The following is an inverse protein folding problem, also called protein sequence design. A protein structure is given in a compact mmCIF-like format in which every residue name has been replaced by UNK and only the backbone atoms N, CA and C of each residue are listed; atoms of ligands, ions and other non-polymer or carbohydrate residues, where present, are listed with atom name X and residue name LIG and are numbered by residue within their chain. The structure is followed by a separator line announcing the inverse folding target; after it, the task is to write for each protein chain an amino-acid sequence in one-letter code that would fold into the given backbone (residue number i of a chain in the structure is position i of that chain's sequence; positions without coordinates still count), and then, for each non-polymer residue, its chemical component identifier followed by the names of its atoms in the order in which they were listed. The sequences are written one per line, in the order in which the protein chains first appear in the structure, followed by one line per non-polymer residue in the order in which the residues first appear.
data_IF_246076355162
#
_entry.id   IF_246076355162
#
_cell.length_a   1.000
_cell.length_b   1.000
_cell.length_c   1.000
_cell.angle_alpha   90.00
_cell.angle_beta   90.00
_cell.angle_gamma   90.00
#
_symmetry.space_group_name_H-M   'P 1'
#
loop_
_entity.id
_entity.type
_entity.pdbx_description
1 polymer ?
#
# COMPACT_ATOMS: atom_id res chain seq x y z
N UNK A 1 10.04 -13.69 -4.47
CA UNK A 1 10.33 -12.22 -5.64
C UNK A 1 11.90 -12.24 -5.40
N UNK A 2 12.75 -11.33 -6.37
CA UNK A 2 13.81 -10.77 -5.89
C UNK A 2 14.02 -9.36 -5.28
N UNK A 3 13.01 -8.73 -5.26
CA UNK A 3 12.97 -7.74 -4.97
C UNK A 3 13.36 -7.37 -3.40
N UNK A 4 14.17 -6.53 -3.34
CA UNK A 4 14.85 -5.86 -1.91
C UNK A 4 14.38 -5.51 -1.18
N UNK A 5 13.54 -5.20 -0.54
CA UNK A 5 12.68 -3.91 0.51
C UNK A 5 14.04 -3.41 1.67
N UNK A 6 14.52 -2.17 1.74
CA UNK A 6 14.62 -1.89 3.24
C UNK A 6 14.11 -2.17 4.21
N UNK A 7 14.67 -2.63 5.89
CA UNK A 7 13.92 -2.90 6.97
C UNK A 7 13.19 -1.62 7.49
N UNK A 8 13.44 -0.74 7.06
CA UNK A 8 12.64 0.42 7.52
C UNK A 8 12.04 1.28 5.91
N UNK A 9 11.50 1.29 6.38
CA UNK A 9 10.12 2.10 5.09
C UNK A 9 9.53 3.67 6.03
N UNK A 10 9.24 4.88 5.25
CA UNK A 10 9.02 6.03 5.89
C UNK A 10 7.46 5.99 5.55
N UNK A 11 6.17 5.73 6.56
CA UNK A 11 4.99 5.81 6.50
C UNK A 11 4.44 7.17 6.17
N UNK A 12 3.95 7.68 5.47
CA UNK A 12 3.22 8.98 4.90
C UNK A 12 1.71 9.63 5.77
N UNK A 13 1.15 8.60 6.38
CA UNK A 13 0.22 8.85 7.30
C UNK A 13 -0.04 10.19 8.36
N UNK A 14 0.45 10.33 8.66
CA UNK A 14 1.31 11.49 9.82
C UNK A 14 2.18 12.45 8.97
N UNK A 15 2.01 13.97 9.26
CA UNK A 15 2.55 14.97 8.58
C UNK A 15 2.58 15.07 7.19
N UNK A 16 2.13 14.21 6.82
CA UNK A 16 2.15 14.90 4.95
C UNK A 16 1.00 15.28 4.44
N UNK A 17 -0.46 15.55 5.62
CA UNK A 17 -1.55 16.09 5.23
C UNK A 17 -1.77 17.62 4.66
N UNK A 18 -2.49 18.18 4.08
CA UNK A 18 -2.95 19.97 4.11
C UNK A 18 -2.77 20.61 4.71
N UNK A 19 -2.59 20.40 6.35
CA UNK A 19 -2.48 21.12 7.42
C UNK A 19 -0.43 20.98 7.77
N UNK A 20 0.19 20.08 7.29
CA UNK A 20 1.30 20.16 7.11
C UNK A 20 2.25 21.19 6.56
N UNK A 21 3.51 21.76 6.74
CA UNK A 21 4.20 22.44 5.54
C UNK A 21 4.78 21.52 5.04
N UNK A 22 5.01 22.29 3.88
CA UNK A 22 5.47 21.64 2.55
C UNK A 22 7.35 21.17 2.61
N UNK A 23 8.09 22.27 3.18
CA UNK A 23 9.28 22.04 3.23
C UNK A 23 9.65 21.19 4.83
N UNK A 24 8.98 20.99 5.50
CA UNK A 24 9.08 20.26 6.60
C UNK A 24 8.59 18.81 6.06
N UNK A 25 8.17 18.64 4.84
CA UNK A 25 7.94 17.10 4.26
C UNK A 25 8.77 16.67 3.60
N UNK A 26 9.24 17.69 2.66
CA UNK A 26 10.41 17.73 1.97
C UNK A 26 11.67 17.51 2.90
N UNK A 27 12.13 18.02 3.98
CA UNK A 27 13.30 17.68 5.26
C UNK A 27 13.13 16.38 5.42
N UNK A 28 11.96 15.96 5.81
CA UNK A 28 11.92 14.77 6.32
C UNK A 28 12.13 13.28 5.01
N UNK A 29 11.33 13.45 4.09
CA UNK A 29 11.74 12.63 2.71
C UNK A 29 12.74 12.59 2.17
N UNK A 30 13.61 13.95 2.44
CA UNK A 30 15.45 13.95 1.80
C UNK A 30 16.10 13.21 2.83
N UNK A 31 15.91 13.47 4.22
CA UNK A 31 16.53 13.02 5.76
C UNK A 31 16.55 11.29 5.48
N UNK A 32 15.17 11.31 5.58
CA UNK A 32 14.97 9.29 5.12
C UNK A 32 15.55 8.38 4.01
N UNK A 33 15.67 9.40 2.27
CA UNK A 33 16.24 8.82 1.40
C UNK A 33 18.01 8.83 1.97
N UNK A 34 18.32 10.25 1.81
CA UNK A 34 19.78 10.08 2.06
C UNK A 34 20.52 9.13 3.59
N UNK A 35 19.66 8.81 4.10
CA UNK A 35 19.78 7.23 4.95
C UNK A 35 19.39 6.10 4.98
N UNK A 36 19.29 5.88 3.74
CA UNK A 36 18.70 4.73 2.86
C UNK A 36 17.66 4.29 3.15
N UNK A 37 16.50 5.09 3.36
CA UNK A 37 15.07 4.79 3.50
C UNK A 37 14.56 5.35 2.51
N UNK A 38 14.25 3.79 1.36
CA UNK A 38 14.13 4.22 0.00
C UNK A 38 12.63 3.30 -0.28
N UNK A 39 11.76 3.11 0.88
CA UNK A 39 10.29 3.10 0.56
C UNK A 39 9.67 3.73 1.48
N UNK A 40 8.59 4.39 0.70
CA UNK A 40 8.19 5.31 1.10
C UNK A 40 6.72 4.73 0.67
N UNK A 41 5.95 4.93 1.66
CA UNK A 41 4.60 3.83 2.55
C UNK A 41 3.42 5.24 2.67
N UNK A 42 2.38 5.11 1.76
CA UNK A 42 1.11 5.88 1.30
C UNK A 42 -0.44 5.07 1.49
N UNK A 43 -1.46 5.40 1.53
CA UNK A 43 -2.34 4.92 1.16
C UNK A 43 -3.05 6.38 0.74
N UNK A 44 -4.55 5.88 0.08
CA UNK A 44 -5.40 6.76 -0.76
C UNK A 44 -5.85 7.37 0.24
N UNK A 45 -6.48 6.90 1.22
CA UNK A 45 -6.90 7.99 2.66
C UNK A 45 -6.11 8.86 3.31
N UNK A 46 -4.55 8.39 3.05
CA UNK A 46 -3.95 9.50 4.15
C UNK A 46 -3.89 10.93 3.96
N UNK A 47 -4.09 11.35 5.00
CA UNK A 47 -4.15 13.03 5.31
C UNK A 47 -4.09 13.34 6.69
N UNK A 48 -4.61 14.37 7.18
CA UNK A 48 -6.05 14.83 6.14
C UNK A 48 -5.83 16.07 5.14
N UNK A 49 -6.21 16.05 4.32
CA UNK A 49 -7.95 15.40 4.24
C UNK A 49 -7.06 14.10 3.42
N UNK A 50 -8.24 12.97 3.65
CA UNK A 50 -8.02 11.65 2.41
C UNK A 50 -7.64 12.28 0.80
N UNK A 51 -6.41 11.62 0.77
CA UNK A 51 -5.58 12.12 -0.31
C UNK A 51 -4.66 13.07 -0.59
N UNK A 52 -4.66 13.55 0.24
CA UNK A 52 -3.85 15.07 0.44
C UNK A 52 -1.97 14.59 0.51
N UNK A 53 -2.11 13.48 1.60
CA UNK A 53 -0.75 12.62 1.71
C UNK A 53 -0.08 12.85 0.17
N UNK A 54 -1.00 11.76 -0.26
CA UNK A 54 -0.36 11.39 -1.68
C UNK A 54 -0.09 12.49 -3.16
N UNK A 55 -0.78 13.52 -2.50
CA UNK A 55 -1.07 14.92 -3.76
C UNK A 55 0.39 15.41 -2.92
N UNK A 56 0.52 16.26 -1.87
CA UNK A 56 1.81 16.53 -1.41
C UNK A 56 3.04 16.04 -1.88
N UNK A 57 3.16 14.57 -1.54
CA UNK A 57 3.92 13.59 -2.27
C UNK A 57 4.55 13.65 -3.64
N UNK A 58 3.60 14.12 -4.58
CA UNK A 58 3.44 13.66 -5.79
C UNK A 58 3.89 15.48 -6.25
N UNK A 59 3.91 16.33 -5.56
CA UNK A 59 4.20 17.86 -5.76
C UNK A 59 6.18 17.41 -5.25
N UNK A 60 6.37 17.07 -4.17
CA UNK A 60 7.83 16.61 -4.12
C UNK A 60 8.20 15.97 -4.65
N UNK A 61 7.96 14.66 -5.62
CA UNK A 61 8.11 13.96 -6.61
C UNK A 61 8.83 14.33 -7.43
N UNK A 62 7.62 16.02 -8.30
CA UNK A 62 7.58 16.01 -9.63
C UNK A 62 8.48 17.07 -9.23
N UNK A 63 9.14 18.23 -8.07
CA UNK A 63 9.98 18.71 -8.17
C UNK A 63 11.25 18.94 -7.53
N UNK A 64 11.58 17.93 -6.96
CA UNK A 64 12.94 17.28 -5.87
C UNK A 64 13.48 15.88 -6.75
N UNK A 65 12.59 14.45 -6.54
CA UNK A 65 12.61 13.47 -6.35
C UNK A 65 12.47 12.56 -7.43
N UNK A 66 11.76 13.37 -8.99
CA UNK A 66 11.75 12.59 -10.20
C UNK A 66 12.75 11.66 -10.50
N UNK A 67 14.14 12.71 -10.67
CA UNK A 67 15.22 11.61 -10.79
C UNK A 67 15.86 10.67 -10.48
N UNK A 68 15.37 10.24 -9.04
CA UNK A 68 15.78 8.96 -8.31
C UNK A 68 14.41 8.09 -8.35
N UNK A 69 13.25 8.09 -8.84
CA UNK A 69 11.90 7.11 -8.98
C UNK A 69 12.64 5.91 -9.46
N UNK A 70 13.60 5.46 -9.92
CA UNK A 70 13.24 3.76 -9.98
C UNK A 70 14.93 3.94 -8.92
N UNK A 71 15.31 4.01 -7.84
CA UNK A 71 15.51 3.85 -6.75
C UNK A 71 14.58 3.80 -5.29
N UNK A 72 13.03 4.09 -5.86
CA UNK A 72 12.46 4.42 -4.65
C UNK A 72 11.48 3.47 -5.00
N UNK A 73 11.08 2.66 -3.54
CA UNK A 73 9.82 2.03 -3.60
C UNK A 73 8.43 2.56 -3.18
N UNK A 74 7.98 2.81 -4.07
CA UNK A 74 6.69 3.55 -3.73
C UNK A 74 5.47 2.45 -3.16
N UNK A 75 4.31 2.94 -2.31
CA UNK A 75 3.80 1.92 -2.37
C UNK A 75 2.20 2.87 -2.08
N UNK A 76 0.98 2.59 -2.17
CA UNK A 76 -0.35 3.20 -1.95
C UNK A 76 -1.11 2.14 -1.63
N UNK A 77 -2.38 2.18 -0.93
CA UNK A 77 -3.37 0.89 -0.34
C UNK A 77 -4.96 1.80 -0.80
N UNK A 78 -5.73 0.76 -0.90
CA UNK A 78 -7.02 1.49 -0.99
C UNK A 78 -8.10 0.44 0.08
N UNK A 79 -8.98 0.81 0.78
CA UNK A 79 -9.62 -0.08 1.36
C UNK A 79 -10.43 0.80 2.30
N UNK A 80 -10.06 1.29 2.76
CA UNK A 80 -10.94 2.93 3.69
C UNK A 80 -11.88 3.72 2.62
N UNK A 81 -12.55 4.43 3.30
CA UNK A 81 -13.80 5.14 2.50
C UNK A 81 -13.10 6.23 2.40
N UNK A 82 -13.24 6.68 1.13
CA UNK A 82 -12.33 8.06 0.38
C UNK A 82 -13.57 8.66 -0.39
N UNK A 83 -14.64 8.35 -1.01
CA UNK A 83 -15.25 9.22 -1.04
C UNK A 83 -17.46 9.03 -0.59
N UNK A 84 -17.80 9.94 -0.87
CA UNK A 84 -19.33 9.40 -0.53
C UNK A 84 -20.27 8.38 -1.14
N UNK A 85 -20.62 7.83 -0.57
CA UNK A 85 -21.91 7.05 -1.54
C UNK A 85 -21.33 4.93 -1.38
N UNK A 86 -22.08 4.40 -2.32
CA UNK A 86 -22.01 2.63 -2.16
C UNK A 86 -20.29 2.01 -2.87
N UNK A 87 -19.75 3.24 -3.33
CA UNK A 87 -19.25 2.59 -4.03
C UNK A 87 -17.33 3.62 -3.43
N UNK A 88 -17.43 3.88 -2.14
CA UNK A 88 -16.41 4.90 -2.35
C UNK A 88 -15.69 3.74 -1.36
N UNK A 89 -15.64 2.55 -0.96
CA UNK A 89 -15.36 1.69 0.12
C UNK A 89 -15.27 0.22 -0.39
N UNK A 90 -13.83 -0.25 0.62
CA UNK A 90 -13.90 -1.92 0.76
C UNK A 90 -13.17 -2.25 -0.31
N UNK A 91 -13.76 -3.60 -0.74
CA UNK A 91 -12.41 -4.15 -1.86
C UNK A 91 -13.07 -4.64 -3.22
N UNK A 92 -14.33 -4.07 -3.54
CA UNK A 92 -14.92 -4.02 -4.66
C UNK A 92 -13.84 -3.81 -5.65
N UNK A 93 -14.05 -4.42 -6.88
CA UNK A 93 -13.18 -4.24 -8.44
C UNK A 93 -13.10 -2.98 -8.49
N UNK A 94 -14.65 -2.25 -8.54
CA UNK A 94 -14.82 -1.05 -8.98
C UNK A 94 -13.75 0.02 -8.42
N UNK A 95 -14.26 -0.37 -6.74
CA UNK A 95 -13.41 0.53 -5.95
C UNK A 95 -11.60 0.34 -6.35
N UNK A 96 -11.38 -0.32 -6.06
CA UNK A 96 -9.73 -0.79 -6.22
C UNK A 96 -9.69 -0.30 -7.69
N UNK A 97 -10.11 -0.92 -8.57
CA UNK A 97 -9.09 -0.17 -10.25
C UNK A 97 -9.70 1.31 -10.10
N UNK A 98 -11.10 1.90 -9.19
CA UNK A 98 -11.16 3.72 -9.33
C UNK A 98 -9.91 4.50 -8.66
N UNK A 99 -9.39 3.77 -7.61
CA UNK A 99 -8.83 4.00 -6.27
C UNK A 99 -6.99 3.83 -6.78
N UNK A 100 -6.58 2.90 -7.76
CA UNK A 100 -5.32 3.36 -8.14
C UNK A 100 -5.60 4.31 -8.73
N UNK A 101 -6.14 4.70 -9.97
CA UNK A 101 -6.33 5.19 -11.38
C UNK A 101 -6.44 6.99 -10.74
N UNK A 102 -6.83 7.17 -9.38
CA UNK A 102 -6.94 8.31 -8.67
C UNK A 102 -5.51 8.76 -7.70
N UNK A 103 -4.87 7.51 -7.39
CA UNK A 103 -3.45 7.88 -6.53
C UNK A 103 -2.83 7.68 -7.43
N UNK A 104 -2.55 7.58 -8.54
CA UNK A 104 -1.52 7.99 -9.35
C UNK A 104 -1.59 9.07 -10.03
N UNK A 105 -2.78 9.26 -10.17
CA UNK A 105 -2.88 10.86 -10.68
C UNK A 105 -2.79 12.27 -9.56
N UNK A 106 -3.16 11.53 -8.59
CA UNK A 106 -2.52 12.34 -7.30
C UNK A 106 -0.81 12.83 -7.14
N UNK A 107 -0.21 11.43 -7.00
CA UNK A 107 1.04 11.54 -6.98
C UNK A 107 1.99 12.01 -8.67
N UNK A 108 0.84 12.06 -9.28
CA UNK A 108 1.32 12.10 -11.05
C UNK A 108 2.52 11.15 -11.61
N UNK A 109 2.52 9.62 -11.03
CA UNK A 109 3.40 8.29 -11.42
C UNK A 109 1.92 7.96 -12.28
N UNK A 110 2.75 7.00 -13.17
CA UNK A 110 2.37 6.16 -14.23
C UNK A 110 2.50 4.39 -13.32
N UNK A 111 3.03 4.36 -12.51
CA UNK A 111 2.44 3.53 -11.63
C UNK A 111 3.22 3.48 -10.23
N UNK A 112 2.79 2.24 -9.41
CA UNK A 112 3.09 2.39 -7.84
C UNK A 112 4.10 0.57 -8.25
N UNK A 113 5.36 0.22 -7.08
CA UNK A 113 5.84 -0.51 -7.00
C UNK A 113 5.04 -1.57 -6.11
N UNK A 114 4.47 -1.02 -4.97
CA UNK A 114 3.36 -1.81 -4.20
C UNK A 114 1.95 -1.22 -4.23
N UNK A 115 0.70 -2.22 -4.63
CA UNK A 115 -0.29 -1.96 -4.61
C UNK A 115 -0.94 -3.23 -3.47
N UNK A 116 -1.61 -2.65 -2.37
CA UNK A 116 -2.48 -3.10 -0.96
C UNK A 116 -3.76 -2.81 -1.15
N UNK A 117 -4.91 -4.14 -0.89
CA UNK A 117 -5.56 -3.74 -0.24
C UNK A 117 -5.50 -4.06 1.26
N UNK A 118 -6.22 -2.43 1.41
CA UNK A 118 -5.72 -2.07 2.76
C UNK A 118 -6.46 -2.25 3.80
N UNK A 119 -7.47 -3.45 3.98
CA UNK A 119 -8.29 -4.40 4.86
C UNK A 119 -8.99 -5.34 4.24
N UNK A 120 -9.57 -6.14 5.16
CA UNK A 120 -10.31 -7.72 4.96
C UNK A 120 -11.50 -6.63 4.49
N UNK A 121 -12.35 -7.58 3.31
CA UNK A 121 -13.83 -7.30 3.23
C UNK A 121 -14.53 -8.45 3.04
N UNK A 122 -15.31 -8.70 4.49
CA UNK A 122 -16.42 -9.86 4.52
C UNK A 122 -17.35 -9.40 3.73
N UNK A 123 -17.56 -8.85 3.14
CA UNK A 123 -18.80 -8.60 1.83
C UNK A 123 -18.69 -8.60 0.56
N UNK A 124 -17.21 -8.79 0.45
CA UNK A 124 -17.16 -8.69 -1.01
C UNK A 124 -16.40 -10.38 -1.59
N UNK A 125 -16.63 -11.18 -2.42
CA UNK A 125 -16.05 -11.72 -2.42
C UNK A 125 -14.45 -12.25 -2.62
N UNK A 126 -13.65 -13.17 -2.44
CA UNK A 126 -12.40 -12.80 -2.08
C UNK A 126 -11.54 -12.76 -3.37
N UNK A 127 -12.17 -13.70 -4.12
CA UNK A 127 -11.95 -13.91 -5.53
C UNK A 127 -12.09 -12.39 -6.56
N UNK A 128 -12.83 -12.29 -6.39
CA UNK A 128 -13.12 -10.21 -7.14
C UNK A 128 -12.29 -9.69 -6.32
N UNK A 129 -11.63 -9.58 -5.26
CA UNK A 129 -10.75 -8.52 -4.74
C UNK A 129 -9.21 -9.10 -5.23
N UNK A 130 -9.11 -10.18 -5.21
CA UNK A 130 -8.02 -10.74 -6.08
C UNK A 130 -7.55 -10.28 -7.31
N UNK A 131 -8.66 -10.54 -8.15
CA UNK A 131 -9.32 -10.52 -9.80
C UNK A 131 -8.87 -9.24 -9.49
N UNK A 132 -9.57 -8.24 -8.82
CA UNK A 132 -8.95 -6.58 -9.40
C UNK A 132 -7.34 -6.08 -8.97
N UNK A 133 -6.96 -6.60 -7.89
CA UNK A 133 -5.20 -6.97 -7.99
C UNK A 133 -4.57 -7.12 -9.00
N UNK A 134 -5.25 -8.53 -9.49
CA UNK A 134 -4.24 -8.65 -10.79
C UNK A 134 -4.60 -8.06 -12.21
N UNK A 135 -5.85 -7.39 -12.12
CA UNK A 135 -6.02 -6.44 -13.34
C UNK A 135 -5.28 -5.14 -13.34
N UNK A 136 -4.56 -4.53 -11.64
CA UNK A 136 -3.80 -3.53 -11.12
C UNK A 136 -2.29 -3.79 -12.32
N UNK A 137 -1.94 -5.52 -11.64
CA UNK A 137 -0.65 -5.47 -11.78
C UNK A 137 -0.73 -5.94 -13.67
N UNK A 138 -1.20 -6.30 -14.14
CA UNK A 138 -1.74 -6.69 -15.46
C UNK A 138 -1.58 -5.90 -16.37
N UNK A 139 -2.35 -4.71 -15.88
CA UNK A 139 -2.30 -3.64 -16.55
C UNK A 139 -1.23 -2.38 -16.65
N UNK A 140 -0.17 -2.98 -15.66
CA UNK A 140 0.96 -1.80 -15.41
C UNK A 140 1.06 -0.73 -14.80
N UNK A 141 0.10 -0.74 -13.83
CA UNK A 141 -0.08 -0.01 -12.59
C UNK A 141 0.68 0.02 -11.61
N UNK A 142 0.49 -1.33 -11.35
CA UNK A 142 1.46 -1.75 -9.75
C UNK A 142 2.27 -2.83 -10.14
N UNK A 143 3.75 -2.83 -9.76
CA UNK A 143 4.52 -4.12 -10.07
C UNK A 143 4.01 -5.20 -9.06
N UNK A 144 3.97 -5.31 -8.30
CA UNK A 144 3.86 -5.85 -6.61
C UNK A 144 2.16 -5.66 -6.11
N UNK A 145 1.78 -6.55 -5.91
CA UNK A 145 0.68 -6.51 -5.03
C UNK A 145 0.89 -7.23 -3.42
N UNK A 146 0.55 -6.46 -2.57
CA UNK A 146 0.11 -6.78 -1.25
C UNK A 146 -1.30 -6.47 -0.28
N UNK A 147 -1.37 -6.94 0.69
CA UNK A 147 -2.52 -6.77 1.37
C UNK A 147 -2.07 -6.39 2.89
N UNK A 148 -3.40 -6.08 3.76
CA UNK A 148 -3.19 -5.65 4.85
C UNK A 148 -4.51 -5.31 5.98
N UNK A 149 -4.52 -5.73 6.97
CA UNK A 149 -5.13 -6.04 8.01
C UNK A 149 -6.02 -7.48 7.97
N UNK A 150 -5.22 -8.65 7.79
CA UNK A 150 -5.75 -9.96 6.88
C UNK A 150 -5.74 -10.50 8.29
N UNK A 151 -6.87 -11.75 8.96
CA UNK A 151 -5.87 -13.11 9.52
C UNK A 151 -5.40 -14.07 8.73
N UNK A 152 -4.81 -14.93 9.56
CA UNK A 152 -4.22 -15.73 8.69
C UNK A 152 -5.08 -16.87 8.06
N UNK A 153 -6.11 -17.04 7.90
CA UNK A 153 -7.05 -17.90 7.24
C UNK A 153 -7.15 -17.13 5.76
N UNK A 154 -7.69 -16.10 5.38
CA UNK A 154 -8.09 -15.38 4.65
C UNK A 154 -6.52 -15.15 4.06
N UNK A 155 -5.70 -14.45 4.66
CA UNK A 155 -3.96 -14.36 3.90
C UNK A 155 -3.91 -15.89 2.99
N UNK A 156 -4.15 -16.98 4.23
CA UNK A 156 -3.85 -18.50 2.93
C UNK A 156 -4.81 -18.34 1.69
N UNK A 157 -6.24 -18.30 1.66
CA UNK A 157 -6.94 -18.13 0.50
C UNK A 157 -6.35 -17.27 -0.34
N UNK A 158 -5.90 -15.82 0.14
CA UNK A 158 -6.06 -14.84 -0.81
C UNK A 158 -4.21 -15.18 -1.49
N UNK A 159 -3.74 -15.77 -0.65
CA UNK A 159 -2.24 -16.19 -1.61
C UNK A 159 -1.93 -16.95 -2.55
N UNK A 160 -3.69 -18.19 -2.29
CA UNK A 160 -3.37 -19.13 -3.00
C UNK A 160 -4.29 -18.81 -4.00
N UNK A 161 -5.49 -17.84 -4.36
CA UNK A 161 -5.78 -17.47 -5.67
C UNK A 161 -5.25 -16.38 -6.12
N UNK A 162 -4.16 -15.71 -5.32
CA UNK A 162 -3.23 -14.62 -6.11
C UNK A 162 -2.12 -15.78 -6.97
N UNK A 163 -1.80 -16.60 -5.94
CA UNK A 163 -0.46 -17.37 -7.18
C UNK A 163 -1.35 -17.83 -8.21
N UNK A 164 -2.77 -18.72 -8.00
CA UNK A 164 -3.72 -19.10 -9.67
C UNK A 164 -3.31 -18.29 -10.45
N UNK A 165 -3.54 -16.64 -10.24
CA UNK A 165 -3.89 -16.04 -11.12
C UNK A 165 -2.16 -15.00 -11.79
N UNK A 166 -1.50 -16.11 -11.20
CA UNK A 166 0.37 -15.42 -11.48
C UNK A 166 0.33 -13.85 -10.94
N UNK A 167 0.33 -13.44 -10.37
CA UNK A 167 0.60 -12.14 -9.40
C UNK A 167 1.36 -12.05 -8.08
N UNK A 168 2.44 -11.52 -8.32
CA UNK A 168 3.50 -11.32 -7.42
C UNK A 168 2.93 -10.21 -6.13
N UNK A 169 2.57 -11.32 -5.21
CA UNK A 169 2.31 -10.84 -4.03
C UNK A 169 3.20 -11.19 -3.01
N UNK A 170 3.67 -10.12 -2.32
CA UNK A 170 5.08 -10.19 -1.87
C UNK A 170 4.90 -9.72 -0.24
N UNK A 171 3.67 -9.33 0.28
CA UNK A 171 3.83 -8.48 1.23
C UNK A 171 2.40 -8.48 1.78
N UNK A 172 2.55 -8.60 2.78
CA UNK A 172 1.60 -8.39 4.14
C UNK A 172 1.87 -7.21 5.15
N UNK A 173 0.72 -6.25 5.55
CA UNK A 173 1.64 -5.02 6.30
C UNK A 173 0.06 -5.24 7.10
N UNK A 174 0.51 -5.23 9.08
CA UNK A 174 -0.32 -5.39 9.90
C UNK A 174 -0.11 -4.56 10.82
N UNK A 175 -0.87 -3.75 11.93
CA UNK A 175 -0.07 -3.41 13.28
C UNK A 175 0.51 -4.57 14.02
N UNK A 176 1.63 -4.55 14.75
CA UNK A 176 2.11 -5.34 15.43
C UNK A 176 3.18 -4.37 16.35
N UNK A 177 3.22 -4.73 17.63
CA UNK A 177 3.97 -3.95 18.37
C UNK A 177 3.67 -4.54 19.86
N UNK A 178 4.70 -3.89 20.83
CA UNK A 178 4.31 -4.38 22.15
C UNK A 178 3.09 -4.18 23.13
N UNK A 179 1.89 -3.09 22.20
CA UNK A 179 1.07 -3.21 22.91
C UNK A 179 -0.40 -4.08 22.10
N UNK A 180 -0.11 -3.95 20.89
CA UNK A 180 -0.78 -4.73 19.54
C UNK A 180 -0.26 -5.98 19.31
N UNK A 181 -0.58 -7.14 19.87
CA UNK A 181 -0.14 -8.72 19.38
C UNK A 181 -1.37 -9.37 18.47
N UNK A 182 -2.08 -8.26 17.97
CA UNK A 182 -3.36 -9.56 17.33
C UNK A 182 -2.64 -10.48 16.10
N UNK A 183 -1.94 -9.85 15.54
CA UNK A 183 -1.18 -10.61 14.67
C UNK A 183 -0.63 -12.11 15.11
N UNK A 184 -0.43 -12.50 16.39
CA UNK A 184 0.32 -13.61 16.91
C UNK A 184 -0.94 -14.76 17.25
N UNK A 185 -2.42 -13.87 17.97
CA UNK A 185 -3.63 -14.65 18.34
C UNK A 185 -4.33 -15.01 16.68
N UNK A 186 -4.50 -14.27 15.86
CA UNK A 186 -5.51 -15.04 14.49
C UNK A 186 -4.54 -15.25 13.74
N UNK A 187 -2.94 -15.84 13.75
CA UNK A 187 -2.64 -17.24 12.95
C UNK A 187 -2.07 -16.43 12.04
N UNK A 188 -2.42 -14.89 11.52
CA UNK A 188 -1.39 -14.35 10.45
C UNK A 188 0.13 -14.21 10.34
N UNK A 189 0.83 -13.98 11.65
CA UNK A 189 2.28 -14.13 11.74
C UNK A 189 3.02 -15.73 11.32
N UNK A 190 2.47 -16.57 11.85
CA UNK A 190 2.81 -18.22 11.66
C UNK A 190 2.51 -18.55 9.97
N UNK A 191 1.23 -18.13 9.36
CA UNK A 191 0.57 -18.17 8.26
C UNK A 191 1.82 -17.69 7.02
N UNK A 192 2.11 -16.23 7.31
CA UNK A 192 3.02 -15.05 6.52
C UNK A 192 4.15 -15.54 6.86
N UNK A 193 5.04 -16.43 7.75
CA UNK A 193 5.74 -17.54 7.68
C UNK A 193 6.40 -18.28 6.92
N UNK A 194 4.93 -19.42 7.21
CA UNK A 194 4.89 -20.85 6.01
C UNK A 194 5.05 -20.35 4.77
N UNK A 195 4.15 -19.23 4.59
CA UNK A 195 4.00 -18.71 2.89
C UNK A 195 5.50 -18.12 2.21
N UNK A 196 6.39 -17.69 3.18
CA UNK A 196 7.61 -16.62 2.83
C UNK A 196 6.83 -15.66 2.33
N UNK A 197 5.87 -15.11 2.21
CA UNK A 197 5.82 -13.67 2.58
C UNK A 197 6.78 -12.31 3.21
N UNK A 198 6.48 -11.49 2.80
CA UNK A 198 7.37 -10.27 3.40
C UNK A 198 6.24 -9.82 4.36
N UNK A 199 6.61 -9.27 5.67
CA UNK A 199 6.21 -8.87 6.89
C UNK A 199 6.14 -7.39 6.65
N UNK A 200 5.44 -6.30 6.72
CA UNK A 200 5.37 -4.81 7.18
C UNK A 200 4.76 -5.21 8.48
N UNK A 201 5.17 -4.02 9.33
CA UNK A 201 4.87 -3.83 10.49
C UNK A 201 4.67 -1.97 10.88
N UNK A 202 3.23 -1.59 11.04
CA UNK A 202 3.32 -0.28 11.66
C UNK A 202 2.18 -0.37 12.83
#
# INVERSE_FOLDING_TARGET
SGLKLPLVSLGLWHNFGDHSNLESMKDILFTAFDNGITHFDLANNYGPAPGSAEKNFGIILKEDFGKYRDEMIISTKAGYTMWDGPYGDFGSRKYLIASIDQSLKRMGLEYVDIFYHHRMDKNTPLEETCGALAQIVNSGKALYVGISNYDGETLEQAAKILDELKVPFIINQNRYSIFDRTIENNGLKDMAGKLKIGRAHV
#
